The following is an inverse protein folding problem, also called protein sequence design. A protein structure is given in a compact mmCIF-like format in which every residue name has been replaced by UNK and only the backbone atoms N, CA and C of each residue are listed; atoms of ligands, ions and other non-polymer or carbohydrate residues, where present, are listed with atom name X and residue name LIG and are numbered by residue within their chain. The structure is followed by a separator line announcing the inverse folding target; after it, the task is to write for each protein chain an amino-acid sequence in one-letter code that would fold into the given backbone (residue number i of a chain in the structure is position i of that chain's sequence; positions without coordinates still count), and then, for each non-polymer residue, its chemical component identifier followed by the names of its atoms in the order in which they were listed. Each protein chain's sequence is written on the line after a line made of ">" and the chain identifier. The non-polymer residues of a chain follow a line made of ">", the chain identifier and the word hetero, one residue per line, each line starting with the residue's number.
data_IF_654233818751
#
_entry.id   IF_654233818751
#
_cell.length_a   1.000
_cell.length_b   1.000
_cell.length_c   1.000
_cell.angle_alpha   90.00
_cell.angle_beta   90.00
_cell.angle_gamma   90.00
#
_symmetry.space_group_name_H-M   'P 1'
#
loop_
_entity.id
_entity.type
_entity.pdbx_description
1 polymer ?
#
# COMPACT_ATOMS: atom_id res chain seq x y z
N UNK A 1 -6.74 -24.34 -3.29
CA UNK A 1 -6.05 -22.87 -3.47
C UNK A 1 -4.28 -23.51 -4.37
N UNK A 2 -4.63 -22.79 -5.83
CA UNK A 2 -3.73 -23.28 -6.60
C UNK A 2 -1.88 -22.44 -5.94
N UNK A 3 -0.58 -23.07 -6.80
CA UNK A 3 0.16 -22.76 -6.40
C UNK A 3 0.64 -21.32 -6.99
N UNK A 4 -0.20 -20.62 -7.96
CA UNK A 4 -0.44 -19.16 -8.02
C UNK A 4 -1.22 -18.74 -6.81
N UNK A 5 -1.95 -19.04 -6.10
CA UNK A 5 -2.79 -18.41 -4.83
C UNK A 5 -1.10 -18.25 -3.66
N UNK A 6 -0.98 -19.34 -3.70
CA UNK A 6 0.30 -19.28 -2.75
C UNK A 6 1.61 -18.80 -2.80
N UNK A 7 2.19 -18.86 -4.21
CA UNK A 7 2.60 -17.66 -4.39
C UNK A 7 2.68 -16.29 -4.47
N UNK A 8 1.20 -15.49 -4.66
CA UNK A 8 0.70 -14.22 -4.38
C UNK A 8 0.77 -14.07 -2.61
N UNK A 9 0.30 -14.94 -2.05
CA UNK A 9 0.18 -14.98 -0.51
C UNK A 9 1.74 -14.76 0.27
N UNK A 10 3.04 -15.25 -0.74
CA UNK A 10 3.98 -15.17 -0.56
C UNK A 10 4.49 -13.85 -0.43
N UNK A 11 4.73 -13.38 -1.62
CA UNK A 11 4.74 -11.96 -2.03
C UNK A 11 4.48 -10.99 -1.29
N UNK A 12 3.06 -11.22 -0.48
CA UNK A 12 2.41 -10.44 0.96
C UNK A 12 3.91 -10.00 1.80
N UNK A 13 4.28 -11.18 2.24
CA UNK A 13 5.12 -11.48 3.69
C UNK A 13 6.43 -10.12 3.48
N UNK A 14 6.78 -10.15 2.24
CA UNK A 14 7.74 -9.21 1.64
C UNK A 14 7.56 -7.53 2.38
N UNK A 15 5.81 -7.15 2.31
CA UNK A 15 5.48 -6.11 2.76
C UNK A 15 5.16 -6.20 4.41
N UNK A 16 5.60 -6.97 5.17
CA UNK A 16 4.82 -7.40 6.62
C UNK A 16 3.37 -7.08 6.59
N UNK A 17 3.08 -7.75 5.64
CA UNK A 17 1.41 -7.94 5.84
C UNK A 17 1.03 -9.23 6.84
N UNK A 18 2.30 -9.92 7.62
CA UNK A 18 1.64 -11.08 8.24
C UNK A 18 0.78 -11.08 9.25
N UNK A 19 0.75 -9.76 9.89
CA UNK A 19 -0.15 -9.28 10.70
C UNK A 19 -1.99 -9.49 10.29
N UNK A 20 -1.85 -9.52 8.51
CA UNK A 20 -3.29 -9.92 8.59
C UNK A 20 -3.68 -8.38 7.08
N UNK A 21 -4.50 -8.26 6.52
CA UNK A 21 -4.53 -7.61 5.49
C UNK A 21 -5.56 -6.61 6.35
N UNK A 22 -5.62 -5.25 5.95
CA UNK A 22 -6.42 -4.49 6.89
C UNK A 22 -5.85 -2.62 6.72
N UNK A 23 -6.10 -1.97 7.25
CA UNK A 23 -5.92 -0.62 6.87
C UNK A 23 -4.86 0.36 7.90
N UNK A 24 -3.76 0.74 7.19
CA UNK A 24 -2.73 1.49 7.91
C UNK A 24 -3.24 2.72 8.94
N UNK A 25 -3.40 2.56 10.19
CA UNK A 25 -4.02 4.19 10.62
C UNK A 25 -3.49 4.05 12.34
N UNK A 26 -2.48 5.73 12.14
CA UNK A 26 -1.80 5.72 13.25
C UNK A 26 -0.74 5.41 13.63
N UNK A 27 0.06 4.67 12.41
CA UNK A 27 1.33 3.81 12.77
C UNK A 27 1.05 2.11 13.16
N UNK A 28 -0.70 1.86 12.99
CA UNK A 28 -0.62 0.20 13.36
C UNK A 28 -1.53 0.11 12.11
N UNK A 29 -1.56 -1.26 11.98
CA UNK A 29 -2.67 -1.90 11.18
C UNK A 29 -3.76 -2.23 12.44
N UNK A 30 -5.34 -1.84 11.55
CA UNK A 30 -6.60 -2.04 12.11
C UNK A 30 -6.95 -3.22 11.45
N UNK A 31 -7.48 -3.74 11.76
CA UNK A 31 -8.73 -4.81 10.88
C UNK A 31 -9.49 -4.48 10.40
N UNK A 32 -10.49 -4.63 9.17
CA UNK A 32 -11.99 -3.66 8.85
C UNK A 32 -12.87 -4.56 9.81
N UNK A 33 -14.16 -3.48 9.44
CA UNK A 33 -15.31 -3.97 9.76
C UNK A 33 -16.53 -4.33 9.14
N UNK A 34 -16.19 -3.73 7.87
CA UNK A 34 -17.34 -3.33 6.51
C UNK A 34 -17.46 -5.21 5.89
N UNK A 35 -17.69 -4.82 4.94
CA UNK A 35 -18.12 -5.50 3.97
C UNK A 35 -17.14 -6.59 3.68
N UNK A 36 -16.75 -8.36 3.17
CA UNK A 36 -15.91 -8.86 2.76
C UNK A 36 -15.66 -8.69 1.28
N UNK A 37 -14.00 -8.32 1.37
CA UNK A 37 -13.85 -7.64 -0.07
C UNK A 37 -13.15 -9.28 -0.44
N UNK A 38 -13.09 -9.32 -1.97
CA UNK A 38 -12.21 -10.37 -2.23
C UNK A 38 -11.21 -10.02 -3.31
N UNK A 39 -10.22 -10.37 -3.18
CA UNK A 39 -9.01 -10.13 -4.02
C UNK A 39 -9.50 -11.64 -5.38
N UNK A 40 -9.64 -11.14 -6.10
CA UNK A 40 -9.58 -11.87 -7.16
C UNK A 40 -8.46 -12.44 -8.62
N UNK A 41 -7.83 -13.07 -8.89
CA UNK A 41 -7.02 -13.21 -9.86
C UNK A 41 -7.76 -13.04 -11.10
N UNK A 42 -7.22 -11.83 -11.88
CA UNK A 42 -7.50 -11.80 -13.24
C UNK A 42 -7.80 -12.62 -14.09
N UNK A 43 -6.63 -13.31 -14.05
CA UNK A 43 -6.11 -14.67 -15.39
C UNK A 43 -7.26 -15.76 -15.18
N UNK A 44 -7.59 -16.45 -14.20
CA UNK A 44 -9.04 -17.78 -13.61
C UNK A 44 -10.32 -16.88 -13.56
N UNK A 45 -10.04 -16.18 -12.21
CA UNK A 45 -11.18 -15.33 -11.95
C UNK A 45 -11.59 -16.60 -10.05
N UNK A 46 -10.33 -17.08 -9.98
CA UNK A 46 -10.34 -17.38 -8.50
C UNK A 46 -9.64 -16.50 -7.58
N UNK A 47 -10.68 -16.54 -6.28
CA UNK A 47 -10.41 -15.57 -5.48
C UNK A 47 -9.29 -16.31 -4.44
N UNK A 48 -8.21 -15.32 -4.63
CA UNK A 48 -6.96 -16.03 -3.46
C UNK A 48 -6.60 -15.54 -2.23
N UNK A 49 -7.35 -14.29 -2.08
CA UNK A 49 -7.84 -14.17 -0.18
C UNK A 49 -8.49 -12.95 0.00
N UNK A 50 -9.43 -13.04 0.79
CA UNK A 50 -10.32 -11.84 1.15
C UNK A 50 -10.36 -11.04 2.53
N UNK A 51 -10.48 -9.77 2.41
CA UNK A 51 -10.13 -8.84 3.78
C UNK A 51 -11.16 -8.41 3.87
N UNK A 52 -12.19 -7.64 5.11
CA UNK A 52 -12.90 -7.07 5.80
C UNK A 52 -12.51 -5.58 4.96
N UNK A 53 -13.71 -5.08 4.28
CA UNK A 53 -13.69 -3.31 4.26
C UNK A 53 -13.43 -2.64 5.55
N UNK A 54 -12.61 -1.18 5.30
CA UNK A 54 -12.85 -0.60 6.53
C UNK A 54 -13.63 -0.91 7.45
N UNK A 55 -15.44 -0.20 6.35
CA UNK A 55 -16.21 0.38 7.40
C UNK A 55 -15.67 1.66 8.35
N UNK A 56 -17.19 2.34 7.93
CA UNK A 56 -17.00 3.78 9.25
C UNK A 56 -16.42 3.62 10.04
N UNK A 57 -16.28 2.77 10.99
CA UNK A 57 -15.38 2.42 12.39
C UNK A 57 -14.21 2.69 12.33
N UNK A 58 -13.65 2.33 10.95
CA UNK A 58 -12.01 2.32 10.96
C UNK A 58 -12.24 3.88 9.95
N UNK A 59 -12.89 4.75 9.30
CA UNK A 59 -12.44 5.34 8.69
C UNK A 59 -12.40 6.77 9.45
N UNK A 60 -13.76 6.71 10.79
CA UNK A 60 -13.63 7.27 11.91
C UNK A 60 -12.28 7.61 12.42
N UNK A 61 -11.70 6.39 13.03
CA UNK A 61 -10.30 6.25 13.70
C UNK A 61 -9.51 6.67 12.84
N UNK A 62 -9.51 6.69 11.35
CA UNK A 62 -7.88 7.41 10.51
C UNK A 62 -8.46 8.68 10.86
N UNK A 63 -9.64 9.53 10.11
CA UNK A 63 -9.76 11.19 10.65
C UNK A 63 -9.32 11.30 11.71
N UNK A 64 -9.53 10.87 12.45
CA UNK A 64 -9.20 10.95 14.07
C UNK A 64 -7.38 10.99 14.23
N UNK A 65 -7.03 10.14 13.66
CA UNK A 65 -5.51 9.93 14.02
C UNK A 65 -4.86 11.04 12.85
N UNK A 66 -5.14 11.17 11.94
CA UNK A 66 -5.07 12.08 10.61
C UNK A 66 -4.91 13.61 11.38
N UNK A 67 -6.18 13.96 12.19
CA UNK A 67 -6.93 15.26 12.43
C UNK A 67 -5.02 15.97 13.67
N UNK A 68 -5.15 14.45 14.44
CA UNK A 68 -4.47 14.21 15.65
C UNK A 68 -2.77 14.74 14.77
N UNK A 69 -2.40 13.98 14.04
CA UNK A 69 -0.76 14.08 13.10
C UNK A 69 -1.13 15.95 12.70
N UNK A 70 -2.03 16.65 11.92
CA UNK A 70 -1.97 17.53 11.64
C UNK A 70 -1.37 18.68 12.06
N UNK A 71 -1.48 19.06 13.63
CA UNK A 71 -0.95 20.21 14.05
C UNK A 71 0.91 19.74 14.18
N UNK A 72 1.55 18.66 13.99
CA UNK A 72 2.66 18.51 13.91
C UNK A 72 3.26 18.87 12.57
N UNK A 73 2.65 17.95 11.66
CA UNK A 73 2.63 18.02 10.04
C UNK A 73 2.62 19.46 9.65
N UNK A 74 1.90 20.35 9.55
CA UNK A 74 1.75 22.19 9.33
C UNK A 74 2.89 22.76 10.37
N UNK A 75 3.67 22.50 11.34
CA UNK A 75 4.58 22.91 12.26
C UNK A 75 5.49 22.94 11.42
N UNK A 76 6.32 21.57 10.39
CA UNK A 76 7.22 21.62 9.73
C UNK A 76 7.38 22.83 9.21
N UNK A 77 8.46 22.89 8.35
CA UNK A 77 8.98 23.88 7.31
C UNK A 77 8.61 23.52 6.02
N UNK A 78 8.83 24.08 4.99
CA UNK A 78 8.21 23.35 3.47
C UNK A 78 9.18 22.46 3.23
N UNK A 79 10.71 22.91 3.41
CA UNK A 79 11.72 21.95 3.18
C UNK A 79 12.15 20.80 4.20
N UNK A 80 11.42 20.51 5.64
CA UNK A 80 11.24 19.74 6.54
C UNK A 80 10.41 18.39 5.63
N UNK A 81 9.39 19.18 5.34
CA UNK A 81 8.24 17.93 4.42
C UNK A 81 8.94 17.71 3.22
N UNK A 82 9.69 18.89 2.54
CA UNK A 82 10.13 17.99 1.02
C UNK A 82 11.48 16.72 1.71
N UNK A 83 12.01 16.80 2.37
CA UNK A 83 13.14 15.45 2.70
C UNK A 83 12.19 14.68 3.33
N UNK A 84 10.67 14.64 4.27
CA UNK A 84 10.11 13.88 4.37
C UNK A 84 9.94 12.92 3.05
N UNK A 85 8.91 13.87 2.06
CA UNK A 85 8.56 13.50 0.78
C UNK A 85 9.36 12.86 -0.07
N UNK A 86 10.13 13.14 -0.38
CA UNK A 86 11.46 12.25 -0.77
C UNK A 86 12.16 11.10 -0.50
N UNK A 87 12.22 11.03 0.97
CA UNK A 87 12.40 9.52 1.07
C UNK A 87 11.90 8.96 1.38
N UNK A 88 10.15 9.03 1.53
CA UNK A 88 9.31 8.15 0.95
C UNK A 88 9.55 7.84 -0.66
N UNK A 89 9.70 8.99 -1.74
CA UNK A 89 10.27 7.95 -2.96
C UNK A 89 11.27 7.34 -2.85
N UNK A 90 12.64 7.63 -2.17
CA UNK A 90 13.54 6.60 -2.00
C UNK A 90 13.11 5.33 -1.31
N UNK A 91 12.13 4.85 -0.76
CA UNK A 91 11.79 4.11 0.02
C UNK A 91 10.99 3.15 -0.85
N UNK A 92 10.29 4.08 -1.94
CA UNK A 92 9.44 3.09 -2.78
C UNK A 92 10.71 2.56 -4.47
N UNK A 93 11.65 2.94 -4.28
CA UNK A 93 12.53 3.07 -5.25
C UNK A 93 13.41 1.47 -4.34
N UNK A 94 13.26 1.53 -3.76
CA UNK A 94 14.46 0.39 -2.67
C UNK A 94 13.66 -0.59 -2.69
N UNK A 95 12.26 -0.67 -3.30
CA UNK A 95 11.13 -1.64 -2.91
C UNK A 95 10.89 -2.02 -4.87
N UNK A 96 11.56 -1.44 -5.45
CA UNK A 96 10.65 -1.10 -6.90
C UNK A 96 9.99 -2.74 -7.13
N UNK A 97 10.86 -3.77 -7.18
CA UNK A 97 11.02 -5.18 -7.60
C UNK A 97 9.57 -5.91 -7.20
N UNK A 98 9.40 -6.00 -5.46
CA UNK A 98 8.48 -6.08 -4.42
C UNK A 98 7.23 -5.34 -5.17
N UNK A 99 7.13 -4.35 -4.70
CA UNK A 99 6.14 -3.32 -5.49
C UNK A 99 5.64 -3.85 -6.76
N UNK A 100 6.57 -3.89 -7.95
CA UNK A 100 5.96 -4.26 -9.29
C UNK A 100 5.70 -5.59 -9.46
N UNK A 101 6.06 -6.62 -8.65
CA UNK A 101 5.38 -8.07 -8.60
C UNK A 101 4.30 -7.86 -7.63
N UNK A 102 4.04 -7.18 -6.81
CA UNK A 102 2.61 -7.46 -6.64
C UNK A 102 1.32 -6.32 -7.48
N UNK A 103 1.80 -5.60 -7.56
CA UNK A 103 0.85 -4.73 -9.05
C UNK A 103 0.69 -5.67 -9.91
N UNK A 104 1.69 -6.24 -10.66
CA UNK A 104 1.36 -7.68 -11.32
C UNK A 104 0.56 -8.63 -11.09
N UNK A 105 0.79 -8.88 -9.86
CA UNK A 105 -0.18 -9.87 -9.39
C UNK A 105 -1.86 -9.87 -9.10
N UNK A 106 -2.11 -8.43 -8.36
CA UNK A 106 -3.28 -8.10 -8.36
C UNK A 106 -4.18 -7.58 -9.80
N UNK A 107 -3.22 -7.26 -10.60
CA UNK A 107 -3.70 -6.61 -11.50
C UNK A 107 -3.74 -7.37 -12.97
N UNK A 108 -2.68 -8.28 -13.03
CA UNK A 108 -2.38 -9.06 -13.77
C UNK A 108 -1.94 -8.26 -15.15
N UNK A 109 -0.80 -7.19 -15.06
CA UNK A 109 -0.30 -6.58 -16.35
C UNK A 109 0.87 -6.90 -16.40
N UNK A 110 2.01 -6.99 -17.52
CA UNK A 110 3.20 -7.27 -17.41
C UNK A 110 4.20 -6.46 -16.74
N UNK A 111 4.95 -7.36 -16.47
CA UNK A 111 6.38 -6.89 -15.08
C UNK A 111 6.91 -5.60 -15.48
N UNK A 112 6.91 -5.87 -17.08
CA UNK A 112 8.11 -4.48 -17.46
C UNK A 112 6.83 -3.03 -17.19
N UNK A 113 5.71 -3.06 -17.38
CA UNK A 113 4.68 -2.00 -17.29
C UNK A 113 4.40 -1.69 -15.69
N UNK A 114 4.34 -2.51 -14.77
CA UNK A 114 4.33 -2.10 -13.52
C UNK A 114 5.24 -1.81 -12.72
N UNK A 115 6.72 -2.11 -13.05
CA UNK A 115 8.22 -1.84 -13.04
C UNK A 115 8.03 0.06 -13.09
N UNK A 116 7.91 0.31 -14.59
CA UNK A 116 7.86 1.42 -15.24
C UNK A 116 6.58 2.51 -14.17
N UNK A 117 5.25 1.80 -13.62
CA UNK A 117 4.70 2.34 -12.74
C UNK A 117 5.27 2.78 -11.23
N UNK A 118 5.41 1.39 -11.07
CA UNK A 118 6.58 2.09 -9.39
C UNK A 118 7.41 3.05 -9.79
N UNK A 119 8.57 3.30 -10.53
CA UNK A 119 9.30 3.92 -10.71
C UNK A 119 8.45 5.47 -10.93
N UNK A 120 7.51 5.53 -11.67
CA UNK A 120 6.81 6.91 -11.70
C UNK A 120 6.52 7.86 -10.46
N UNK A 121 6.00 5.93 -9.47
CA UNK A 121 5.77 7.07 -8.47
C UNK A 121 6.79 7.17 -7.74
N UNK A 122 7.89 6.99 -7.44
CA UNK A 122 9.44 7.26 -6.83
C UNK A 122 9.51 8.30 -7.59
N UNK A 123 9.32 8.90 -8.74
CA UNK A 123 9.96 10.22 -9.44
C UNK A 123 9.27 11.25 -9.09
N UNK A 124 7.62 10.78 -8.93
CA UNK A 124 6.64 11.60 -8.56
C UNK A 124 6.74 12.73 -7.18
N UNK A 125 7.30 11.05 -5.80
CA UNK A 125 7.53 11.82 -5.13
C UNK A 125 8.59 12.79 -5.03
N UNK A 126 9.70 12.53 -5.58
CA UNK A 126 10.90 13.19 -6.01
C UNK A 126 10.83 14.59 -6.39
N UNK A 127 10.23 14.75 -7.23
CA UNK A 127 9.39 16.18 -8.12
C UNK A 127 8.52 16.90 -6.88
N UNK A 128 7.82 16.00 -6.10
CA UNK A 128 7.21 16.91 -4.98
C UNK A 128 7.75 17.12 -4.24
N UNK A 129 8.85 16.84 -3.54
CA UNK A 129 9.70 17.12 -2.44
C UNK A 129 10.42 18.35 -2.62
N UNK A 130 10.28 19.29 -3.86
CA UNK A 130 11.03 20.61 -4.04
C UNK A 130 12.26 20.76 -5.00
#
# INVERSE_FOLDING_TARGET
>A
MTERSTRRLASLKSFALDAGLGSHVGGGLVAGRGETVELVDPCDGETWTIYPDAGEAVVDQAMQAASGALTTWQALTASARGRLVWQVGQKVRERLDDLAQLETLTTGKPIRDTRAEVLKVAEMFEYYAG
#
